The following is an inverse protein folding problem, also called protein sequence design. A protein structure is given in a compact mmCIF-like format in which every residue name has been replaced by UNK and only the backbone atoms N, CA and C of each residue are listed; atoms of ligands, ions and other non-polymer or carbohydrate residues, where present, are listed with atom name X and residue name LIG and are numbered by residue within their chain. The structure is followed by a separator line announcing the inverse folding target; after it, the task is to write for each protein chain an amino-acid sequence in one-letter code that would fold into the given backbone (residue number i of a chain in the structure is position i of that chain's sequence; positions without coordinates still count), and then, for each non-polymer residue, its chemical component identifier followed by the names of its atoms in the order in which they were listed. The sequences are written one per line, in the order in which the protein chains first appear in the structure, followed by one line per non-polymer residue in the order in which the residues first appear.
data_IF_286108699789
#
_entry.id   IF_286108699789
#
_cell.length_a   1.000
_cell.length_b   1.000
_cell.length_c   1.000
_cell.angle_alpha   90.00
_cell.angle_beta   90.00
_cell.angle_gamma   90.00
#
_symmetry.space_group_name_H-M   'P 1'
#
loop_
_entity.id
_entity.type
_entity.pdbx_description
1 polymer ?
#
# COMPACT_ATOMS: atom_id res chain seq x y z
N UNK A 1 -51.58 -81.91 -49.50
CA UNK A 1 -51.53 -82.73 -48.33
C UNK A 1 -50.14 -82.18 -47.57
N UNK A 2 -50.30 -81.63 -46.75
CA UNK A 2 -48.71 -81.34 -45.98
C UNK A 2 -47.90 -80.12 -46.60
N UNK A 3 -47.33 -79.30 -45.28
CA UNK A 3 -47.27 -79.32 -44.19
C UNK A 3 -46.64 -77.68 -44.26
N UNK A 4 -46.87 -76.91 -42.84
CA UNK A 4 -46.41 -75.82 -42.13
C UNK A 4 -44.91 -75.34 -42.11
N UNK A 5 -44.52 -73.60 -42.24
CA UNK A 5 -43.80 -73.66 -41.56
C UNK A 5 -43.07 -72.14 -41.88
N UNK A 6 -42.72 -71.13 -41.43
CA UNK A 6 -43.07 -70.29 -40.49
C UNK A 6 -42.98 -68.90 -40.55
N UNK A 7 -43.95 -67.63 -40.00
CA UNK A 7 -43.31 -67.24 -39.15
C UNK A 7 -42.47 -65.71 -39.95
N UNK A 8 -43.20 -63.97 -39.92
CA UNK A 8 -42.74 -63.30 -39.76
C UNK A 8 -43.92 -62.35 -39.38
N UNK A 9 -44.01 -61.82 -37.88
CA UNK A 9 -44.99 -60.96 -37.06
C UNK A 9 -44.07 -59.76 -36.79
N UNK A 10 -45.29 -58.69 -37.69
CA UNK A 10 -45.01 -57.20 -37.71
C UNK A 10 -46.68 -57.07 -36.81
N UNK A 11 -46.57 -56.68 -36.10
CA UNK A 11 -48.00 -56.23 -35.41
C UNK A 11 -47.99 -54.95 -35.15
N UNK A 12 -48.88 -54.18 -35.82
CA UNK A 12 -49.58 -52.58 -36.06
C UNK A 12 -50.21 -52.33 -34.79
N UNK A 13 -50.06 -50.98 -33.79
CA UNK A 13 -50.32 -50.86 -32.69
C UNK A 13 -50.76 -49.62 -33.32
N UNK A 14 -52.31 -48.76 -32.93
CA UNK A 14 -52.38 -47.67 -33.19
C UNK A 14 -53.13 -47.35 -31.54
N UNK A 15 -52.94 -46.46 -31.03
CA UNK A 15 -53.93 -45.81 -30.31
C UNK A 15 -53.64 -44.51 -29.51
N UNK A 16 -54.32 -43.34 -29.29
CA UNK A 16 -54.82 -42.72 -28.74
C UNK A 16 -54.27 -40.60 -29.29
N UNK A 17 -55.40 -40.12 -29.19
CA UNK A 17 -55.00 -38.62 -28.99
C UNK A 17 -54.95 -38.31 -27.57
N UNK A 18 -54.27 -37.20 -28.24
CA UNK A 18 -53.77 -36.28 -26.86
C UNK A 18 -53.18 -34.89 -27.54
N UNK A 19 -53.92 -33.44 -27.86
CA UNK A 19 -53.84 -32.20 -28.29
C UNK A 19 -52.70 -31.50 -27.46
N UNK A 20 -51.85 -31.82 -27.38
CA UNK A 20 -50.99 -30.89 -26.14
C UNK A 20 -51.07 -29.79 -26.54
N UNK A 21 -51.55 -28.46 -26.11
CA UNK A 21 -51.26 -27.00 -25.92
C UNK A 21 -49.93 -26.72 -26.31
N UNK A 22 -48.71 -26.53 -27.04
CA UNK A 22 -47.29 -25.91 -26.74
C UNK A 22 -47.66 -24.64 -26.37
N UNK A 23 -47.75 -24.66 -24.89
CA UNK A 23 -47.82 -23.33 -24.02
C UNK A 23 -46.37 -23.02 -23.60
N UNK A 24 -45.32 -22.65 -24.99
CA UNK A 24 -44.31 -21.54 -24.37
C UNK A 24 -44.68 -21.43 -22.71
N UNK A 25 -43.84 -21.65 -22.21
CA UNK A 25 -43.37 -20.98 -20.78
C UNK A 25 -42.48 -20.78 -21.08
N UNK A 26 -42.61 -19.08 -21.72
CA UNK A 26 -40.93 -18.48 -21.67
C UNK A 26 -40.47 -17.97 -19.97
N UNK A 27 -39.27 -18.91 -19.70
CA UNK A 27 -39.15 -19.15 -18.74
C UNK A 27 -37.84 -17.96 -19.24
N UNK A 28 -38.27 -16.35 -18.52
CA UNK A 28 -37.25 -15.41 -18.97
C UNK A 28 -36.41 -15.95 -17.67
N UNK A 29 -35.02 -16.28 -17.80
CA UNK A 29 -33.86 -16.37 -17.11
C UNK A 29 -33.87 -15.08 -16.78
N UNK A 30 -34.24 -14.81 -15.04
CA UNK A 30 -33.51 -13.29 -14.38
C UNK A 30 -32.01 -13.23 -15.04
N UNK A 31 -31.68 -11.78 -15.23
CA UNK A 31 -30.68 -12.25 -15.89
C UNK A 31 -29.32 -12.21 -14.81
N UNK A 32 -28.16 -12.34 -14.72
CA UNK A 32 -27.40 -12.45 -13.91
C UNK A 32 -27.45 -11.13 -12.78
N UNK A 33 -27.66 -11.08 -11.75
CA UNK A 33 -28.21 -10.55 -10.89
C UNK A 33 -26.91 -9.39 -11.11
N UNK A 34 -27.52 -8.33 -11.53
CA UNK A 34 -26.72 -6.91 -11.76
C UNK A 34 -26.65 -6.24 -10.40
N UNK A 35 -25.00 -6.49 -9.70
CA UNK A 35 -24.84 -5.63 -8.71
C UNK A 35 -24.96 -6.19 -7.33
N UNK A 36 -23.91 -6.85 -6.58
CA UNK A 36 -24.33 -7.33 -5.11
C UNK A 36 -25.19 -6.65 -4.03
N UNK A 37 -26.58 -7.38 -3.70
CA UNK A 37 -27.78 -6.71 -3.25
C UNK A 37 -27.74 -5.68 -2.16
N UNK A 38 -27.62 -4.55 -1.87
CA UNK A 38 -27.62 -3.64 -0.90
C UNK A 38 -28.75 -3.91 0.67
N UNK A 39 -28.36 -4.87 1.46
CA UNK A 39 -29.50 -4.44 2.68
C UNK A 39 -29.33 -3.16 3.47
N UNK A 40 -30.69 -2.75 3.55
CA UNK A 40 -30.65 -1.64 4.84
C UNK A 40 -31.43 -2.45 6.27
N UNK A 41 -30.89 -2.15 7.25
CA UNK A 41 -31.60 -2.98 8.61
C UNK A 41 -31.46 -1.83 9.53
N UNK A 42 -32.83 -1.93 9.98
CA UNK A 42 -32.95 -0.81 11.02
C UNK A 42 -33.39 -1.40 12.35
N UNK A 43 -33.75 -0.70 13.46
CA UNK A 43 -35.12 -0.83 14.46
C UNK A 43 -36.03 -0.39 14.25
N UNK A 44 -37.37 -0.99 14.68
CA UNK A 44 -38.24 -0.60 14.89
C UNK A 44 -39.00 -0.19 16.36
N UNK A 45 -39.32 0.49 17.19
CA UNK A 45 -39.68 0.68 18.41
C UNK A 45 -41.22 1.81 18.57
N UNK A 46 -41.80 1.04 19.47
CA UNK A 46 -43.14 1.92 19.32
C UNK A 46 -43.14 2.07 21.28
N UNK A 47 -43.73 3.23 21.56
CA UNK A 47 -43.27 3.98 22.84
C UNK A 47 -41.80 3.69 23.27
N UNK A 48 -40.88 3.27 23.16
CA UNK A 48 -39.58 3.19 23.55
C UNK A 48 -39.72 1.55 23.51
N UNK A 49 -40.35 0.53 23.56
CA UNK A 49 -40.46 -0.59 23.28
C UNK A 49 -40.03 -1.14 21.76
N UNK A 50 -39.52 -2.43 21.78
CA UNK A 50 -39.20 -2.96 20.56
C UNK A 50 -40.42 -4.10 19.99
N UNK A 51 -40.95 -3.62 18.61
CA UNK A 51 -41.90 -4.07 18.03
C UNK A 51 -41.69 -5.61 17.60
N UNK A 52 -42.37 -6.34 17.27
CA UNK A 52 -42.30 -7.72 16.91
C UNK A 52 -43.60 -8.11 16.29
N UNK A 53 -43.47 -8.45 14.92
CA UNK A 53 -44.29 -9.02 13.87
C UNK A 53 -43.87 -8.12 12.26
N UNK A 54 -44.87 -8.66 11.29
CA UNK A 54 -44.94 -8.48 10.23
C UNK A 54 -45.52 -6.81 9.95
N UNK A 55 -44.46 -5.98 9.31
CA UNK A 55 -44.74 -4.60 8.80
C UNK A 55 -44.26 -4.92 7.22
N UNK A 56 -45.37 -3.58 6.99
CA UNK A 56 -44.65 -3.18 5.43
C UNK A 56 -43.68 -2.09 5.48
N UNK A 57 -42.69 -2.18 4.79
CA UNK A 57 -41.42 -1.04 4.86
C UNK A 57 -41.45 -0.63 3.33
N UNK A 58 -41.13 0.37 3.13
CA UNK A 58 -40.75 1.12 1.88
C UNK A 58 -39.73 2.41 2.09
N UNK A 59 -38.84 2.00 1.27
CA UNK A 59 -37.26 3.05 0.89
C UNK A 59 -37.12 3.60 0.17
N UNK A 60 -37.32 4.97 0.41
CA UNK A 60 -37.33 5.73 -0.93
C UNK A 60 -36.26 6.99 -0.78
N UNK A 61 -35.32 6.32 -2.10
CA UNK A 61 -33.83 7.42 -1.68
C UNK A 61 -34.61 9.01 -2.78
N UNK A 62 -33.83 9.56 -2.52
CA UNK A 62 -34.29 11.73 -2.61
C UNK A 62 -32.49 12.18 -3.09
N UNK A 63 -33.30 12.55 -4.32
CA UNK A 63 -31.02 13.49 -3.89
C UNK A 63 -31.07 15.00 -3.62
N UNK A 64 -32.55 15.35 -2.53
CA UNK A 64 -32.49 16.45 -1.82
C UNK A 64 -33.26 16.35 -0.63
N UNK A 65 -32.80 16.99 0.63
CA UNK A 65 -32.80 16.56 2.14
C UNK A 65 -34.31 17.22 2.31
N UNK A 66 -34.98 17.83 1.16
CA UNK A 66 -36.09 18.22 1.88
C UNK A 66 -37.36 18.33 0.91
N UNK A 67 -36.78 18.38 -0.36
CA UNK A 67 -37.96 18.15 -1.81
C UNK A 67 -39.03 17.23 -1.33
N UNK A 68 -40.37 17.65 -1.05
CA UNK A 68 -41.27 16.66 -0.96
C UNK A 68 -42.02 16.61 -2.33
N UNK A 69 -41.87 16.71 -3.12
CA UNK A 69 -42.24 16.14 -4.47
C UNK A 69 -41.51 15.21 -5.13
N UNK A 70 -42.20 14.30 -6.46
CA UNK A 70 -41.95 13.13 -6.76
C UNK A 70 -40.31 13.50 -8.34
N UNK A 71 -40.08 14.49 -8.51
CA UNK A 71 -39.07 15.16 -8.93
C UNK A 71 -37.95 14.49 -8.11
N UNK A 72 -37.24 14.59 -7.22
CA UNK A 72 -36.49 14.56 -6.54
C UNK A 72 -36.54 12.93 -5.83
N UNK A 73 -37.02 12.18 -6.27
CA UNK A 73 -37.49 10.42 -5.76
C UNK A 73 -36.20 9.94 -7.33
N UNK A 74 -35.55 9.14 -6.80
CA UNK A 74 -34.17 8.85 -7.91
C UNK A 74 -34.82 7.15 -7.66
N UNK A 75 -35.44 6.26 -6.76
CA UNK A 75 -35.78 5.10 -6.75
C UNK A 75 -36.88 4.85 -5.44
N UNK A 76 -37.39 3.55 -5.54
CA UNK A 76 -37.78 3.52 -4.23
C UNK A 76 -38.13 1.67 -4.49
N UNK A 77 -37.94 1.20 -3.44
CA UNK A 77 -38.04 -0.31 -3.02
C UNK A 77 -39.07 -0.29 -2.35
N UNK A 78 -40.12 -1.10 -2.14
CA UNK A 78 -41.44 -1.84 -1.12
C UNK A 78 -41.01 -3.37 -0.60
N UNK A 79 -41.19 -3.08 0.23
CA UNK A 79 -41.11 -4.36 1.23
C UNK A 79 -42.20 -4.96 1.96
N UNK A 80 -43.30 -5.70 1.43
CA UNK A 80 -44.21 -6.10 2.13
C UNK A 80 -44.05 -6.93 2.71
N UNK A 81 -44.70 -7.16 4.12
CA UNK A 81 -44.50 -8.66 5.04
C UNK A 81 -43.16 -8.91 5.72
N UNK A 82 -42.16 -7.28 6.02
CA UNK A 82 -40.89 -7.34 6.42
C UNK A 82 -41.12 -7.45 7.92
N UNK A 83 -40.45 -8.91 8.04
CA UNK A 83 -40.67 -9.72 9.44
C UNK A 83 -39.53 -8.47 10.25
N UNK A 84 -40.36 -8.03 11.14
CA UNK A 84 -39.81 -7.28 12.85
C UNK A 84 -39.28 -8.12 13.73
N UNK A 85 -38.33 -8.67 14.14
CA UNK A 85 -38.01 -9.54 15.25
C UNK A 85 -37.08 -8.92 16.81
N UNK A 86 -38.04 -8.87 17.56
CA UNK A 86 -37.22 -7.83 18.60
C UNK A 86 -36.90 -6.19 18.34
N UNK A 87 -37.77 -5.57 17.57
CA UNK A 87 -37.36 -4.18 17.09
C UNK A 87 -36.52 -4.20 15.61
N UNK A 88 -35.47 -5.07 15.23
CA UNK A 88 -34.72 -5.31 13.91
C UNK A 88 -35.63 -5.78 13.02
N UNK A 89 -35.58 -5.08 11.98
CA UNK A 89 -35.68 -5.77 9.98
C UNK A 89 -34.42 -5.31 9.79
N UNK A 90 -34.92 -6.19 8.32
CA UNK A 90 -33.84 -5.77 6.98
C UNK A 90 -34.82 -6.04 6.09
N UNK A 91 -33.97 -5.17 5.04
CA UNK A 91 -35.20 -4.59 3.87
C UNK A 91 -33.66 -4.97 2.36
N UNK A 92 -34.27 -6.15 1.14
CA UNK A 92 -33.06 -6.02 0.34
C UNK A 92 -33.48 -4.83 -0.52
N UNK A 93 -32.45 -3.73 -0.99
CA UNK A 93 -32.82 -2.74 -2.02
C UNK A 93 -32.87 -3.59 -3.64
N UNK A 94 -33.73 -3.00 -4.05
CA UNK A 94 -34.43 -2.96 -5.35
C UNK A 94 -32.95 -3.00 -6.33
N UNK A 95 -32.54 -3.54 -7.69
CA UNK A 95 -31.59 -3.75 -8.35
C UNK A 95 -31.32 -2.11 -8.50
N UNK A 96 -32.48 -1.41 -9.04
CA UNK A 96 -32.19 -0.07 -9.55
C UNK A 96 -31.94 0.93 -8.25
N UNK A 97 -32.19 1.03 -7.19
CA UNK A 97 -31.99 1.85 -5.93
C UNK A 97 -30.32 1.23 -5.34
N UNK A 98 -30.04 -0.32 -5.80
CA UNK A 98 -28.51 -0.53 -5.14
C UNK A 98 -27.69 0.18 -6.70
N UNK A 99 -27.82 0.36 -7.90
CA UNK A 99 -27.62 1.41 -9.21
C UNK A 99 -27.57 2.56 -8.66
N UNK A 100 -28.25 3.38 -8.61
CA UNK A 100 -28.38 4.90 -7.39
C UNK A 100 -27.46 5.18 -6.73
N UNK A 101 -27.66 4.28 -5.55
CA UNK A 101 -26.72 4.26 -4.20
C UNK A 101 -25.71 4.49 -4.84
N UNK A 102 -25.29 3.79 -5.94
CA UNK A 102 -23.72 3.65 -6.36
C UNK A 102 -23.13 4.72 -7.12
N UNK A 103 -23.88 5.07 -7.52
CA UNK A 103 -23.48 6.08 -9.05
C UNK A 103 -24.07 7.70 -8.74
N UNK A 104 -24.68 7.77 -7.58
CA UNK A 104 -24.90 8.79 -7.68
C UNK A 104 -24.65 9.90 -5.77
N UNK A 105 -23.97 10.49 -5.74
CA UNK A 105 -23.11 11.06 -4.32
C UNK A 105 -24.45 12.24 -4.18
N UNK A 106 -24.35 12.38 -2.52
CA UNK A 106 -25.55 12.78 -1.84
C UNK A 106 -27.02 12.44 -2.21
N UNK A 107 -27.18 11.40 -1.24
CA UNK A 107 -28.63 10.57 -1.55
C UNK A 107 -29.39 11.07 -0.02
N UNK A 108 -30.48 10.86 -0.21
CA UNK A 108 -31.19 10.66 1.37
C UNK A 108 -32.30 9.39 1.26
N UNK A 109 -32.39 9.08 2.64
CA UNK A 109 -33.28 7.62 2.55
C UNK A 109 -34.57 8.10 3.33
N UNK A 110 -35.24 7.86 2.96
CA UNK A 110 -36.54 7.55 3.99
C UNK A 110 -36.77 6.39 4.04
N UNK A 111 -37.17 5.99 5.27
CA UNK A 111 -38.23 4.83 5.82
C UNK A 111 -39.37 5.11 6.39
N UNK A 112 -40.63 4.67 5.53
CA UNK A 112 -42.08 4.62 5.85
C UNK A 112 -41.89 3.31 6.42
N UNK A 113 -42.53 3.09 7.71
CA UNK A 113 -43.31 2.26 8.34
C UNK A 113 -44.51 2.41 8.38
N UNK A 114 -45.34 1.66 7.51
CA UNK A 114 -46.89 1.27 7.74
C UNK A 114 -47.66 2.31 7.08
N UNK A 115 -46.98 2.89 6.42
CA UNK A 115 -47.44 4.29 5.57
C UNK A 115 -46.62 5.46 6.66
N UNK A 116 -46.19 5.38 7.46
CA UNK A 116 -45.57 6.65 8.46
C UNK A 116 -44.02 6.85 7.98
N UNK A 117 -43.84 7.74 7.62
CA UNK A 117 -42.46 8.28 7.41
C UNK A 117 -41.68 8.26 8.69
N UNK A 118 -40.58 7.87 8.68
CA UNK A 118 -39.59 7.78 10.27
C UNK A 118 -38.06 8.79 9.70
N UNK A 119 -38.80 9.90 8.40
CA UNK A 119 -37.74 11.06 8.37
C UNK A 119 -36.36 11.00 7.37
N UNK A 120 -35.83 11.62 6.86
CA UNK A 120 -35.08 11.37 6.03
C UNK A 120 -33.41 11.55 6.72
N UNK A 121 -32.47 10.89 6.04
CA UNK A 121 -31.56 10.41 6.77
C UNK A 121 -30.38 9.92 5.67
N UNK A 122 -29.54 11.10 5.91
CA UNK A 122 -28.46 11.55 4.69
C UNK A 122 -27.89 9.96 4.40
N UNK A 123 -28.04 9.37 2.86
CA UNK A 123 -27.05 8.23 2.60
C UNK A 123 -25.74 9.17 2.20
N UNK A 124 -24.96 9.04 3.58
CA UNK A 124 -23.82 9.82 2.76
C UNK A 124 -22.79 8.50 2.00
N UNK A 125 -22.70 8.94 0.61
CA UNK A 125 -22.17 8.47 -0.42
C UNK A 125 -20.66 8.48 -0.29
N UNK A 126 -20.05 8.37 1.40
CA UNK A 126 -18.67 8.61 0.88
C UNK A 126 -18.19 7.08 1.09
N UNK A 127 -17.63 6.77 -0.08
CA UNK A 127 -16.80 5.62 0.16
C UNK A 127 -16.16 5.05 1.32
N UNK A 128 -15.78 6.09 2.24
CA UNK A 128 -14.96 6.00 3.77
C UNK A 128 -15.50 6.35 5.22
N UNK A 129 -16.57 6.85 5.00
CA UNK A 129 -16.84 7.93 6.29
C UNK A 129 -18.11 7.09 7.07
N UNK A 130 -18.59 5.95 6.79
CA UNK A 130 -19.15 4.93 8.44
C UNK A 130 -18.37 4.16 8.72
N UNK A 131 -17.49 4.07 9.56
CA UNK A 131 -16.53 3.30 9.93
C UNK A 131 -15.71 4.05 11.48
N UNK A 132 -16.51 4.87 12.18
CA UNK A 132 -16.20 5.56 13.46
C UNK A 132 -16.76 4.47 14.43
N UNK A 133 -17.87 3.74 14.15
CA UNK A 133 -18.73 2.50 14.97
C UNK A 133 -18.13 1.32 15.31
N UNK A 134 -17.26 0.96 14.38
CA UNK A 134 -17.10 -0.19 14.35
C UNK A 134 -15.54 -0.60 14.14
N UNK A 135 -14.51 -0.13 14.89
CA UNK A 135 -13.01 -0.41 14.70
C UNK A 135 -12.85 -1.91 15.76
N UNK A 136 -13.50 -2.69 14.82
CA UNK A 136 -13.27 -4.42 14.64
C UNK A 136 -13.75 -5.00 13.53
N UNK A 137 -11.78 -5.40 13.20
CA UNK A 137 -12.06 -5.59 11.95
C UNK A 137 -11.91 -5.08 10.61
N UNK A 138 -10.65 -3.46 10.72
CA UNK A 138 -10.24 -3.05 9.02
C UNK A 138 -9.67 -4.41 8.48
N UNK A 139 -11.24 -4.64 7.40
CA UNK A 139 -10.32 -5.97 6.58
C UNK A 139 -9.38 -5.13 5.90
N UNK A 140 -8.37 -6.31 5.32
CA UNK A 140 -7.37 -6.10 4.90
C UNK A 140 -6.88 -4.87 3.72
N UNK A 141 -7.95 -4.99 3.07
CA UNK A 141 -8.21 -4.12 1.91
C UNK A 141 -8.68 -2.64 2.95
N UNK A 142 -9.14 -2.56 3.56
CA UNK A 142 -9.57 -0.93 4.54
C UNK A 142 -8.15 -0.40 5.10
N UNK A 143 -7.61 -1.28 5.65
CA UNK A 143 -6.12 -0.98 6.33
C UNK A 143 -5.46 -0.69 5.02
N UNK A 144 -5.03 -1.23 3.97
CA UNK A 144 -4.56 -0.95 3.17
C UNK A 144 -4.56 0.61 2.49
N UNK A 145 -5.48 1.17 2.28
CA UNK A 145 -6.49 2.15 2.21
C UNK A 145 -6.21 3.38 2.50
N UNK A 146 -5.75 3.00 4.43
CA UNK A 146 -5.28 4.35 5.36
C UNK A 146 -3.66 4.35 5.32
N UNK A 147 -3.26 3.15 5.29
CA UNK A 147 -1.40 2.86 5.27
C UNK A 147 -1.40 1.81 4.33
N UNK A 148 -0.80 2.21 3.29
CA UNK A 148 -0.47 1.87 1.87
C UNK A 148 0.30 0.27 2.71
N UNK A 149 0.23 -1.02 2.54
CA UNK A 149 1.45 -2.11 2.55
C UNK A 149 2.62 -1.46 1.96
N UNK A 150 4.23 -1.53 2.61
CA UNK A 150 5.26 -0.77 2.16
C UNK A 150 5.63 0.23 2.51
N UNK A 151 4.60 0.34 3.16
CA UNK A 151 4.71 2.14 3.93
C UNK A 151 5.57 1.84 5.01
N UNK A 152 6.83 3.06 5.31
CA UNK A 152 8.13 3.05 6.20
C UNK A 152 7.88 3.89 7.32
N UNK A 153 8.02 3.79 8.60
CA UNK A 153 7.45 5.08 9.71
C UNK A 153 8.49 4.95 10.69
N UNK A 154 9.08 5.77 10.84
CA UNK A 154 9.79 6.23 12.18
C UNK A 154 8.61 5.82 13.82
N UNK A 155 9.35 4.87 14.59
CA UNK A 155 8.63 4.17 15.30
C UNK A 155 9.44 4.24 16.98
N UNK A 156 8.89 4.90 17.93
CA UNK A 156 9.70 5.07 18.95
C UNK A 156 9.78 4.01 19.76
N UNK A 157 8.95 2.65 19.83
CA UNK A 157 8.97 1.53 20.25
C UNK A 157 9.71 0.30 19.76
N UNK A 158 10.25 -0.46 20.86
CA UNK A 158 11.15 -1.53 20.60
C UNK A 158 10.48 -2.07 19.66
N UNK A 159 9.10 -2.73 20.13
CA UNK A 159 8.35 -4.20 19.06
C UNK A 159 7.75 -3.24 18.43
N UNK A 160 7.50 -4.16 16.87
CA UNK A 160 6.67 -3.42 16.13
C UNK A 160 5.66 -4.29 16.53
N UNK A 161 4.03 -3.31 16.59
CA UNK A 161 2.86 -3.91 16.38
C UNK A 161 2.56 -4.65 15.60
N UNK A 162 1.08 -5.26 16.03
CA UNK A 162 0.31 -6.28 15.11
C UNK A 162 0.82 -5.24 13.23
N UNK A 163 0.47 -6.17 12.59
CA UNK A 163 0.04 -5.68 11.23
C UNK A 163 1.33 -5.08 10.75
N UNK A 164 2.82 -5.01 11.46
CA UNK A 164 3.75 -4.09 11.00
C UNK A 164 5.07 -5.13 11.33
N UNK A 165 6.09 -4.65 10.78
CA UNK A 165 7.53 -5.80 11.39
C UNK A 165 8.39 -4.20 11.04
N UNK A 166 9.87 -4.75 11.77
CA UNK A 166 10.75 -3.87 11.81
C UNK A 166 11.68 -3.91 10.81
N UNK A 167 12.42 -2.71 10.20
CA UNK A 167 13.09 -2.76 9.03
C UNK A 167 14.20 -3.30 9.51
N UNK A 168 14.75 -4.84 9.57
CA UNK A 168 15.71 -5.07 10.01
C UNK A 168 16.65 -5.75 9.16
N UNK A 169 16.04 -5.81 7.75
CA UNK A 169 16.63 -6.82 6.52
C UNK A 169 15.87 -8.26 6.77
N UNK A 170 15.36 -8.87 7.62
CA UNK A 170 14.88 -9.94 7.50
C UNK A 170 14.36 -10.40 6.04
N UNK A 171 14.45 -11.86 5.90
CA UNK A 171 13.69 -12.82 5.10
C UNK A 171 12.47 -12.99 5.10
N UNK A 172 11.20 -12.67 4.38
CA UNK A 172 9.98 -12.81 4.62
C UNK A 172 9.72 -13.65 3.31
N UNK A 173 8.08 -14.17 3.75
CA UNK A 173 7.51 -15.49 3.12
C UNK A 173 6.98 -14.18 1.71
N UNK A 174 6.51 -14.67 0.85
CA UNK A 174 5.66 -14.23 -0.36
C UNK A 174 4.63 -14.58 -0.49
N UNK A 175 4.21 -15.80 0.24
CA UNK A 175 3.05 -16.47 0.41
C UNK A 175 2.47 -15.79 1.56
N UNK A 176 2.91 -15.33 2.92
CA UNK A 176 2.56 -15.13 3.96
C UNK A 176 2.16 -13.30 3.94
N UNK A 177 3.49 -12.64 2.99
CA UNK A 177 2.84 -11.42 3.26
C UNK A 177 2.77 -10.93 1.54
N UNK A 178 1.59 -11.20 0.66
CA UNK A 178 1.16 -10.70 -0.33
C UNK A 178 1.37 -9.32 -1.11
N UNK A 179 0.60 -8.83 -0.28
CA UNK A 179 0.27 -7.27 -0.40
C UNK A 179 2.12 -6.36 -0.17
N UNK A 180 2.58 -6.83 0.81
CA UNK A 180 4.07 -6.89 1.02
C UNK A 180 5.14 -6.87 -0.44
N UNK A 181 4.52 -8.19 -0.72
CA UNK A 181 5.81 -8.43 -1.79
C UNK A 181 5.23 -7.30 -3.28
N UNK A 182 4.05 -7.46 -3.13
CA UNK A 182 3.46 -6.30 -4.17
C UNK A 182 3.85 -5.08 -4.30
N UNK A 183 4.15 -4.27 -2.91
CA UNK A 183 4.86 -3.22 -3.05
C UNK A 183 6.25 -2.87 -3.19
N UNK A 184 6.77 -3.82 -2.48
CA UNK A 184 8.21 -3.37 -2.37
C UNK A 184 9.01 -4.71 -3.55
N UNK A 185 8.68 -5.78 -3.75
CA UNK A 185 9.40 -6.81 -4.44
C UNK A 185 10.27 -7.28 -3.77
N UNK A 186 11.72 -7.80 -4.47
CA UNK A 186 13.09 -8.21 -4.18
C UNK A 186 13.88 -6.52 -4.10
N UNK A 187 13.08 -5.42 -3.70
CA UNK A 187 14.01 -4.41 -4.01
C UNK A 187 15.31 -4.23 -3.19
N UNK A 188 14.98 -4.96 -1.77
CA UNK A 188 15.96 -4.77 -0.58
C UNK A 188 16.96 -6.58 -0.91
N UNK A 189 16.43 -7.22 -1.87
CA UNK A 189 17.21 -8.57 -1.49
C UNK A 189 16.13 -9.63 -2.13
N UNK A 190 16.65 -10.65 -2.76
CA UNK A 190 15.93 -12.27 -2.75
C UNK A 190 15.56 -13.01 -1.73
N UNK A 191 15.76 -12.68 -0.04
CA UNK A 191 15.51 -13.35 0.38
C UNK A 191 16.36 -14.66 0.37
N UNK A 192 17.39 -15.34 -0.37
CA UNK A 192 18.20 -16.52 -0.60
C UNK A 192 17.51 -17.79 -0.89
N UNK A 193 16.21 -17.45 -0.74
CA UNK A 193 15.20 -19.01 -0.68
C UNK A 193 14.38 -18.27 -1.55
N UNK A 194 13.56 -19.96 -2.57
CA UNK A 194 12.41 -19.42 -3.53
C UNK A 194 11.50 -19.39 -2.49
N UNK A 195 10.71 -17.87 -3.30
CA UNK A 195 9.57 -17.44 -2.42
C UNK A 195 9.53 -16.66 -1.41
N UNK A 196 10.82 -16.14 -0.59
CA UNK A 196 11.31 -15.13 0.02
C UNK A 196 11.79 -14.18 -0.46
N UNK A 197 11.78 -12.81 -0.17
CA UNK A 197 12.38 -11.57 -0.01
C UNK A 197 12.83 -10.74 0.76
N UNK A 198 13.86 -9.66 1.18
CA UNK A 198 14.23 -9.24 1.87
C UNK A 198 13.36 -7.98 2.20
N UNK A 199 13.19 -7.88 3.68
CA UNK A 199 13.00 -5.98 4.82
C UNK A 199 13.96 -5.62 3.86
N UNK A 200 13.71 -3.66 4.05
CA UNK A 200 14.71 -2.74 3.92
C UNK A 200 15.43 -2.97 5.71
N UNK A 201 16.98 -2.81 5.63
CA UNK A 201 17.41 -2.96 6.96
C UNK A 201 17.94 -1.27 7.01
N UNK A 202 17.29 -0.85 8.17
CA UNK A 202 17.53 0.34 8.14
C UNK A 202 18.28 0.61 9.30
N UNK A 203 18.75 -0.14 10.09
CA UNK A 203 19.45 -0.25 10.88
C UNK A 203 20.74 0.65 11.10
N UNK A 204 20.94 1.61 12.09
CA UNK A 204 22.06 2.49 11.90
C UNK A 204 22.12 3.68 10.42
N UNK A 205 21.37 3.41 9.80
CA UNK A 205 21.50 4.23 8.36
C UNK A 205 20.60 5.56 8.24
N UNK A 206 20.84 6.23 7.45
CA UNK A 206 20.18 7.37 6.97
C UNK A 206 19.38 7.27 6.05
N UNK A 207 17.98 7.54 6.13
CA UNK A 207 17.09 7.46 5.01
C UNK A 207 16.96 8.68 3.57
N UNK A 208 17.30 8.37 2.48
CA UNK A 208 17.58 9.34 0.92
C UNK A 208 16.03 9.12 0.18
N UNK A 209 15.88 10.09 -0.45
CA UNK A 209 14.87 10.16 -1.58
C UNK A 209 15.72 9.43 -2.69
N UNK A 210 14.94 8.66 -3.43
CA UNK A 210 15.48 7.89 -5.04
C UNK A 210 15.67 9.73 -5.48
N UNK A 211 16.72 9.72 -6.46
CA UNK A 211 16.89 11.38 -7.34
C UNK A 211 16.19 11.54 -8.30
N UNK A 212 15.47 10.28 -9.09
CA UNK A 212 15.01 10.23 -9.96
C UNK A 212 15.26 11.33 -11.48
N UNK A 213 16.48 11.80 -11.22
CA UNK A 213 17.03 12.92 -12.54
C UNK A 213 16.96 14.18 -11.69
N UNK A 214 16.50 14.55 -10.56
CA UNK A 214 16.63 15.66 -9.82
C UNK A 214 17.87 16.39 -9.28
N UNK A 215 18.84 15.55 -9.66
CA UNK A 215 20.48 15.84 -9.70
C UNK A 215 20.95 16.41 -7.98
N UNK A 216 20.62 15.72 -7.51
CA UNK A 216 21.18 15.97 -5.45
C UNK A 216 21.64 14.95 -5.55
N UNK A 217 21.91 13.55 -6.27
CA UNK A 217 22.60 12.59 -5.93
C UNK A 217 22.99 12.57 -7.46
N UNK A 218 24.40 13.19 -7.47
CA UNK A 218 25.30 13.18 -8.69
C UNK A 218 25.69 11.36 -8.58
N UNK A 219 25.90 11.10 -8.02
CA UNK A 219 26.76 9.71 -7.83
C UNK A 219 25.80 8.41 -7.69
N UNK A 220 24.03 9.00 -8.07
CA UNK A 220 23.34 7.95 -7.85
C UNK A 220 23.07 6.44 -8.69
N UNK A 221 24.07 6.69 -10.03
CA UNK A 221 24.64 5.40 -10.70
C UNK A 221 25.07 4.44 -10.44
N UNK A 222 26.16 4.90 -9.47
CA UNK A 222 27.35 4.01 -8.28
C UNK A 222 26.35 2.95 -7.35
N UNK A 223 25.28 3.23 -6.91
CA UNK A 223 24.46 2.90 -5.35
C UNK A 223 24.74 1.41 -5.67
N UNK A 224 24.84 0.47 -4.85
CA UNK A 224 24.98 -0.62 -4.73
C UNK A 224 23.70 -0.96 -4.27
N UNK A 225 23.55 -2.77 -4.63
CA UNK A 225 22.45 -3.64 -3.58
C UNK A 225 22.56 -3.45 -2.36
N UNK A 226 21.77 -3.65 -1.68
CA UNK A 226 21.90 -3.86 -0.36
C UNK A 226 22.13 -5.65 0.30
N UNK A 227 21.34 -6.32 -0.80
CA UNK A 227 21.30 -7.58 -0.42
C UNK A 227 21.78 -8.08 -2.13
N UNK A 228 21.95 -9.89 -2.24
CA UNK A 228 21.70 -10.48 -3.83
C UNK A 228 20.33 -10.36 -4.03
N UNK A 229 20.06 -10.09 -5.33
CA UNK A 229 18.61 -10.05 -5.66
C UNK A 229 18.06 -8.19 -5.65
N UNK A 230 18.57 -7.88 -4.87
CA UNK A 230 18.33 -6.30 -4.44
C UNK A 230 18.08 -5.45 -5.64
N UNK A 231 17.67 -3.95 -5.46
CA UNK A 231 18.21 -3.10 -6.21
C UNK A 231 19.74 -2.62 -6.40
N UNK A 232 20.17 -1.82 -7.60
CA UNK A 232 21.12 -1.32 -7.32
C UNK A 232 20.94 0.18 -8.03
N UNK A 233 21.91 1.37 -8.20
CA UNK A 233 21.77 2.40 -9.02
C UNK A 233 20.54 3.46 -8.36
N UNK A 234 20.05 4.00 -9.25
CA UNK A 234 18.83 5.35 -8.35
C UNK A 234 18.08 4.44 -8.58
N UNK A 235 17.63 3.31 -7.77
CA UNK A 235 16.69 3.10 -7.43
C UNK A 235 16.03 2.63 -6.15
N UNK A 236 14.50 2.40 -5.78
CA UNK A 236 14.12 2.17 -4.48
C UNK A 236 15.40 0.83 -4.03
N UNK A 237 15.34 0.67 -2.52
CA UNK A 237 16.54 -0.72 -2.35
C UNK A 237 17.99 -0.45 -2.34
N UNK A 238 18.99 0.24 -3.04
CA UNK A 238 19.78 0.65 -3.02
C UNK A 238 20.48 1.74 -2.07
N UNK A 239 21.96 0.84 -2.09
CA UNK A 239 22.42 2.03 -0.41
C UNK A 239 24.12 2.08 -1.00
N UNK A 240 24.38 3.49 -0.01
CA UNK A 240 26.06 3.67 -0.08
C UNK A 240 26.68 3.45 0.93
N UNK A 241 27.81 3.11 1.22
CA UNK A 241 28.40 2.48 2.34
C UNK A 241 28.79 3.75 2.48
N UNK A 242 29.47 4.39 3.61
CA UNK A 242 30.12 5.47 4.01
C UNK A 242 30.99 5.96 2.90
N UNK A 243 31.08 7.30 2.69
CA UNK A 243 32.05 8.40 1.62
C UNK A 243 32.79 9.38 2.77
N UNK A 244 34.16 9.62 2.54
CA UNK A 244 34.55 10.70 3.14
C UNK A 244 35.52 11.54 2.05
N UNK A 245 35.05 12.92 1.89
CA UNK A 245 35.78 13.40 0.44
C UNK A 245 37.07 13.64 1.18
N UNK A 246 38.10 13.31 0.43
CA UNK A 246 39.73 14.29 1.37
C UNK A 246 39.48 15.31 1.23
N UNK A 247 39.79 16.34 2.24
CA UNK A 247 39.64 17.76 1.37
C UNK A 247 41.49 17.86 1.89
N UNK A 248 42.13 18.29 0.70
CA UNK A 248 43.06 18.74 0.52
C UNK A 248 43.69 20.03 1.05
N UNK A 249 44.42 20.33 2.36
CA UNK A 249 44.50 21.92 2.96
C UNK A 249 45.82 22.18 2.16
N UNK A 250 45.96 22.75 1.61
CA UNK A 250 47.17 23.69 1.22
C UNK A 250 47.44 24.74 2.03
N UNK A 251 48.77 24.28 2.76
CA UNK A 251 49.70 25.16 3.79
C UNK A 251 50.33 25.90 2.69
N UNK A 252 49.48 27.21 2.71
CA UNK A 252 50.00 28.25 1.87
C UNK A 252 51.39 28.81 2.77
N UNK A 253 52.54 28.45 2.89
CA UNK A 253 53.31 29.19 4.25
C UNK A 253 54.37 30.12 3.22
N UNK A 254 53.85 31.20 3.65
CA UNK A 254 54.14 32.65 2.98
C UNK A 254 55.57 32.94 2.94
N UNK A 255 56.85 32.01 3.76
CA UNK A 255 57.62 31.90 3.87
C UNK A 255 58.80 31.06 2.18
N UNK A 256 58.09 30.48 2.25
CA UNK A 256 58.68 29.73 0.78
C UNK A 256 58.31 29.58 -0.60
N UNK A 257 58.76 30.60 -1.37
CA UNK A 257 58.60 30.54 -2.80
C UNK A 257 59.68 30.02 -3.44
N UNK A 258 59.21 28.98 -4.28
CA UNK A 258 59.91 28.05 -4.88
C UNK A 258 58.99 27.14 -6.32
N UNK A 259 59.07 28.31 -7.39
CA UNK A 259 58.79 27.84 -8.70
C UNK A 259 58.94 26.30 -9.35
N UNK A 260 57.86 25.52 -10.08
CA UNK A 260 57.64 24.58 -10.71
C UNK A 260 58.78 23.19 -9.77
N UNK A 261 58.25 22.27 -9.42
CA UNK A 261 58.92 20.95 -9.83
C UNK A 261 60.15 20.84 -9.25
N UNK A 262 59.65 19.25 -8.03
CA UNK A 262 60.75 18.72 -7.56
C UNK A 262 61.23 20.21 -6.33
N UNK A 263 61.11 19.34 -5.17
CA UNK A 263 61.71 20.32 -4.00
C UNK A 263 63.11 19.59 -3.55
N UNK A 264 63.95 20.89 -4.56
CA UNK A 264 65.68 20.39 -4.43
C UNK A 264 65.81 21.76 -3.76
N UNK A 265 66.20 21.03 -2.52
CA UNK A 265 67.12 21.97 -1.41
C UNK A 265 68.57 21.90 -1.64
N UNK A 266 69.31 23.18 -2.15
CA UNK A 266 70.54 23.46 -1.92
C UNK A 266 70.87 24.37 -2.67
N UNK A 267 70.63 25.80 -1.82
CA UNK A 267 71.87 26.87 -1.52
C UNK A 267 72.41 27.13 -0.09
N UNK A 268 73.18 26.47 0.34
CA UNK A 268 74.08 27.58 1.41
C UNK A 268 75.27 27.99 0.98
N UNK A 269 75.29 29.46 1.03
CA UNK A 269 76.99 30.16 0.83
C UNK A 269 77.12 29.90 2.12
N UNK A 270 78.63 29.59 2.58
CA UNK A 270 79.19 29.56 3.28
C UNK A 270 79.99 31.43 3.51
N UNK A 271 80.50 31.88 4.74
CA UNK A 271 80.87 33.38 4.38
C UNK A 271 82.19 32.95 3.78
N UNK A 272 82.17 34.10 2.90
CA UNK A 272 83.71 34.71 1.94
C UNK A 272 84.20 33.41 1.20
N UNK A 273 83.93 33.49 -0.73
CA UNK A 273 83.87 32.43 -1.47
C UNK A 273 83.60 31.05 -1.81
N UNK A 274 82.70 31.34 -2.99
CA UNK A 274 82.49 30.39 -3.74
C UNK A 274 81.20 29.20 -3.14
N UNK A 275 80.12 28.89 -4.07
CA UNK A 275 79.35 28.13 -3.77
C UNK A 275 79.48 26.71 -4.86
N UNK A 276 80.01 25.58 -4.66
CA UNK A 276 80.23 24.47 -5.30
C UNK A 276 78.87 23.69 -5.31
N UNK A 277 78.34 23.10 -6.50
CA UNK A 277 77.29 22.56 -6.59
C UNK A 277 77.83 20.96 -6.19
N UNK A 278 77.91 20.28 -4.92
CA UNK A 278 77.96 18.94 -4.16
C UNK A 278 76.59 18.39 -4.32
N UNK A 279 76.70 16.93 -4.97
CA UNK A 279 75.08 16.28 -4.73
C UNK A 279 75.54 15.40 -2.97
N UNK A 280 74.51 15.65 -1.76
CA UNK A 280 75.06 15.57 -0.66
C UNK A 280 74.10 14.15 -0.33
N UNK A 281 74.35 13.25 -0.68
CA UNK A 281 73.36 11.80 -0.33
C UNK A 281 73.49 11.90 1.48
N UNK A 282 73.28 13.12 1.87
CA UNK A 282 73.02 13.09 3.61
C UNK A 282 71.65 12.84 4.27
N UNK A 283 71.27 12.34 4.95
CA UNK A 283 70.09 12.16 5.25
C UNK A 283 69.84 13.94 6.27
N UNK A 284 67.90 14.47 5.57
CA UNK A 284 67.43 15.33 6.18
C UNK A 284 67.29 15.77 6.94
N UNK A 285 68.36 16.21 8.35
CA UNK A 285 67.90 16.48 9.62
C UNK A 285 67.35 17.49 9.94
N UNK A 286 66.26 17.42 10.65
CA UNK A 286 65.44 18.51 10.52
C UNK A 286 64.52 19.00 9.64
N UNK A 287 63.13 17.96 9.14
CA UNK A 287 62.19 18.46 8.67
C UNK A 287 61.06 19.02 9.32
N UNK A 288 60.80 20.24 9.30
CA UNK A 288 59.83 20.65 10.01
C UNK A 288 58.51 20.65 9.98
N UNK A 289 57.65 19.58 9.76
CA UNK A 289 56.57 18.51 9.50
C UNK A 289 55.94 18.94 10.30
N UNK A 290 55.09 20.40 9.75
CA UNK A 290 53.96 21.18 10.79
C UNK A 290 52.99 20.36 10.30
N UNK A 291 53.03 18.93 11.56
CA UNK A 291 51.44 18.27 11.00
C UNK A 291 49.94 18.90 11.99
N UNK A 292 49.93 19.46 11.17
CA UNK A 292 48.43 20.27 11.67
C UNK A 292 47.36 18.90 11.94
N UNK A 293 47.19 18.40 12.64
CA UNK A 293 46.87 17.59 13.37
C UNK A 293 45.34 17.98 14.51
N UNK A 294 44.27 17.35 13.83
CA UNK A 294 42.95 17.74 14.43
C UNK A 294 43.27 16.43 15.61
N UNK A 295 42.76 16.96 16.70
CA UNK A 295 42.89 16.22 17.94
C UNK A 295 41.03 15.72 17.66
N UNK A 296 41.36 13.92 18.08
CA UNK A 296 40.08 13.38 18.07
C UNK A 296 39.29 14.11 19.13
N UNK A 297 38.72 14.97 19.39
CA UNK A 297 37.49 15.32 20.15
C UNK A 297 36.27 14.49 19.00
N UNK A 298 36.10 13.35 19.44
CA UNK A 298 34.50 12.58 18.95
C UNK A 298 35.01 11.13 19.08
N UNK A 299 33.69 10.36 18.65
CA UNK A 299 34.02 9.08 18.40
C UNK A 299 34.38 8.32 16.85
N UNK A 300 34.36 7.19 17.18
CA UNK A 300 34.66 6.46 15.53
C UNK A 300 34.17 6.74 14.27
N UNK A 301 33.29 7.68 14.39
CA UNK A 301 32.15 8.22 13.31
C UNK A 301 32.10 9.49 13.56
N UNK A 302 32.17 10.55 12.34
CA UNK A 302 31.48 11.82 12.01
C UNK A 302 30.15 11.81 11.35
N UNK A 303 29.16 12.06 12.67
CA UNK A 303 27.67 12.23 12.28
C UNK A 303 27.18 13.44 12.75
N UNK A 304 26.15 14.29 12.44
CA UNK A 304 25.09 14.85 13.01
C UNK A 304 24.61 14.11 13.92
N UNK A 305 24.08 15.52 15.30
CA UNK A 305 23.67 14.93 16.40
C UNK A 305 21.98 14.02 15.99
N UNK A 306 21.59 13.21 16.64
CA UNK A 306 20.91 12.15 16.16
C UNK A 306 20.10 11.27 17.41
N UNK A 307 19.01 11.03 17.12
CA UNK A 307 17.95 10.62 18.14
C UNK A 307 17.46 9.08 17.53
N UNK A 308 18.09 7.89 17.84
CA UNK A 308 17.19 6.29 17.67
C UNK A 308 15.88 5.99 17.40
N UNK A 309 15.45 5.68 16.38
CA UNK A 309 13.93 5.01 16.86
C UNK A 309 13.87 3.96 15.84
N UNK A 310 13.10 3.32 16.03
CA UNK A 310 13.12 2.19 15.02
C UNK A 310 12.25 2.08 14.01
N UNK A 311 12.17 2.09 12.92
CA UNK A 311 11.59 2.10 11.51
C UNK A 311 10.77 0.08 11.74
N UNK A 312 9.80 0.96 10.89
CA UNK A 312 8.24 -0.26 10.91
C UNK A 312 7.89 -0.19 9.38
N UNK A 313 8.27 -1.47 9.30
CA UNK A 313 7.08 -1.78 7.83
C UNK A 313 5.91 -2.27 7.45
N UNK A 314 4.84 -1.49 6.82
CA UNK A 314 3.53 -1.92 7.26
C UNK A 314 3.07 -3.31 5.73
N UNK A 315 2.80 -4.34 6.71
CA UNK A 315 3.08 -5.38 6.28
C UNK A 315 1.61 -6.00 5.31
#
# INVERSE_FOLDING_TARGET
MINEKHVMRGAIAALMVGMTVLGVRQTRADGIPGTSPMTYSGTLEEGGVPVTGMRNVRLTVFDDATATDGAHIRCTTVAAGTAVTNGRFQVTLGNECTAVVRSTPNLWLDVEVAGTSLGRTKISAVPFAVEAGRAAELTPAASNLLVPSGTVVAFAGDTAPAGWRLCDGAAVSQTEFPALFRAIGTAHGSGGAIGMFNLPDLRGRFVRGVDRGAGRDPDRATRAAANPGGNAGDTVGSIQNPQVRPTRMGVNDPATRTNNGTFTVGRTCKREDSCHAGAHTGALTGVRTTVVTSQSTGGSETRPGNTALNYIIRL
#
